data_IF_178129850659
#
_entry.id   IF_178129850659
#
_cell.length_a   1.000
_cell.length_b   1.000
_cell.length_c   1.000
_cell.angle_alpha   90.00
_cell.angle_beta   90.00
_cell.angle_gamma   90.00
#
_symmetry.space_group_name_H-M   'P 1'
#
loop_
_entity.id
_entity.type
_entity.pdbx_description
1 polymer ?
#
# COMPACT_ATOMS: atom_id res chain seq x y z
N UNK A 1 9.01 13.63 -14.92
CA UNK A 1 7.94 14.51 -14.85
C UNK A 1 6.53 13.47 -14.74
N UNK A 2 5.52 13.81 -14.22
CA UNK A 2 4.10 13.65 -14.54
C UNK A 2 3.08 12.14 -14.08
N UNK A 3 3.68 11.92 -12.70
CA UNK A 3 2.98 10.89 -11.96
C UNK A 3 2.44 11.38 -11.00
N UNK A 4 1.98 12.15 -10.59
CA UNK A 4 0.52 13.07 -10.26
C UNK A 4 -1.14 12.30 -10.36
N UNK A 5 -1.27 12.06 -9.01
CA UNK A 5 -2.79 11.81 -9.53
C UNK A 5 -3.90 13.00 -9.30
N UNK A 6 -4.64 13.21 -9.98
CA UNK A 6 -5.82 14.58 -9.92
C UNK A 6 -6.24 14.51 -8.46
N UNK A 7 -6.15 13.66 -7.56
CA UNK A 7 -6.29 13.90 -6.07
C UNK A 7 -5.70 13.72 -4.90
N UNK A 8 -5.63 14.25 -4.09
CA UNK A 8 -4.49 13.99 -2.66
C UNK A 8 -4.50 12.49 -2.54
N UNK A 9 -5.39 11.81 -2.32
CA UNK A 9 -5.58 10.68 -1.91
C UNK A 9 -5.06 9.74 -2.28
N UNK A 10 -5.39 9.68 -3.98
CA UNK A 10 -4.52 8.84 -5.60
C UNK A 10 -2.86 8.95 -4.84
N UNK A 11 -2.75 10.65 -4.53
CA UNK A 11 -1.37 10.66 -4.34
C UNK A 11 -0.72 10.39 -3.05
N UNK A 12 -1.07 9.55 -2.74
CA UNK A 12 -1.01 9.36 -1.20
C UNK A 12 -0.54 7.45 -1.05
N UNK A 13 -1.84 7.19 -1.82
CA UNK A 13 -1.79 5.66 -2.04
C UNK A 13 -0.78 5.53 -2.92
N UNK A 14 -0.54 6.10 -4.17
CA UNK A 14 1.00 5.65 -4.91
C UNK A 14 1.92 6.12 -4.39
N UNK A 15 2.30 7.15 -3.67
CA UNK A 15 3.35 7.18 -2.68
C UNK A 15 3.65 6.11 -1.73
N UNK A 16 2.60 5.47 -1.38
CA UNK A 16 2.55 4.32 -0.52
C UNK A 16 3.25 3.43 -1.34
N UNK A 17 3.15 2.99 -2.41
CA UNK A 17 2.93 1.63 -2.60
C UNK A 17 4.84 1.83 -3.65
N UNK A 18 4.72 3.13 -3.83
CA UNK A 18 6.20 3.38 -4.68
C UNK A 18 7.60 3.77 -4.15
N UNK A 19 7.32 4.16 -2.27
CA UNK A 19 8.63 3.78 -0.96
C UNK A 19 9.60 2.91 -1.21
N UNK A 20 8.53 1.34 -0.92
CA UNK A 20 9.82 0.42 -1.47
C UNK A 20 10.21 -0.12 -2.33
N UNK A 21 9.93 0.46 -3.21
CA UNK A 21 10.68 0.48 -5.13
C UNK A 21 11.79 1.37 -4.74
N UNK A 22 11.46 2.89 -4.40
CA UNK A 22 12.54 4.13 -4.34
C UNK A 22 13.17 3.24 -3.01
N UNK A 23 13.13 3.08 -1.86
CA UNK A 23 13.55 2.52 -0.69
C UNK A 23 14.99 0.96 -0.81
N UNK A 24 14.41 0.20 -1.77
CA UNK A 24 14.92 -1.18 -1.63
C UNK A 24 14.82 -1.74 -2.73
N UNK A 25 14.63 -1.46 -3.97
CA UNK A 25 14.26 -1.92 -5.11
C UNK A 25 13.10 -2.92 -5.00
N UNK A 26 12.01 -3.06 -4.31
CA UNK A 26 10.84 -3.83 -4.37
C UNK A 26 9.63 -3.82 -4.83
N UNK A 27 9.27 -3.55 -5.86
CA UNK A 27 8.13 -3.26 -6.53
C UNK A 27 7.14 -3.70 -5.53
N UNK A 28 6.16 -2.73 -5.44
CA UNK A 28 5.22 -3.57 -4.47
C UNK A 28 3.90 -4.23 -4.91
N UNK A 29 3.97 -3.76 -5.95
CA UNK A 29 2.61 -4.69 -6.68
C UNK A 29 2.88 -6.11 -6.89
N UNK A 30 4.11 -6.45 -7.53
CA UNK A 30 5.09 -7.50 -7.44
C UNK A 30 5.11 -8.39 -6.34
N UNK A 31 5.88 -7.45 -5.07
CA UNK A 31 6.19 -8.57 -4.13
C UNK A 31 5.17 -8.79 -2.75
N UNK A 32 4.02 -8.02 -2.83
CA UNK A 32 3.05 -7.89 -1.92
C UNK A 32 2.61 -9.06 -2.02
N UNK A 33 1.95 -9.72 -2.92
CA UNK A 33 1.23 -11.36 -2.84
C UNK A 33 2.29 -12.39 -2.01
N UNK A 34 3.24 -12.10 -2.38
CA UNK A 34 4.28 -13.01 -1.57
C UNK A 34 4.93 -12.83 -0.12
N UNK A 35 5.20 -11.29 0.37
CA UNK A 35 5.09 -11.15 1.76
C UNK A 35 3.96 -11.21 2.57
N UNK A 36 2.71 -10.82 2.14
CA UNK A 36 1.33 -10.86 2.71
C UNK A 36 1.49 -12.37 3.44
N UNK A 37 1.84 -13.53 2.97
CA UNK A 37 0.94 -14.94 3.63
C UNK A 37 2.67 -14.46 4.92
N UNK A 38 3.49 -14.06 4.48
CA UNK A 38 4.89 -13.89 5.48
C UNK A 38 4.58 -13.16 6.91
N UNK A 39 3.43 -12.16 6.91
CA UNK A 39 3.31 -11.16 8.09
C UNK A 39 2.96 -12.21 8.72
N UNK A 40 3.43 -11.60 10.26
CA UNK A 40 2.96 -11.78 11.42
C UNK A 40 0.54 -11.60 11.38
N UNK A 41 -0.18 -12.33 11.79
CA UNK A 41 -1.38 -11.92 12.29
C UNK A 41 -1.85 -10.40 12.60
N UNK A 42 -0.71 -10.29 13.53
CA UNK A 42 -1.29 -8.81 13.93
C UNK A 42 -1.20 -7.47 13.44
N UNK A 43 -0.14 -7.90 12.09
CA UNK A 43 0.28 -6.83 11.16
C UNK A 43 -0.77 -7.00 9.91
N UNK A 44 -1.19 -8.10 9.51
CA UNK A 44 -2.44 -8.67 8.50
C UNK A 44 -3.50 -7.83 9.56
N UNK A 45 -3.55 -8.21 10.31
CA UNK A 45 -5.06 -7.26 11.42
C UNK A 45 -4.97 -5.95 11.23
N UNK A 46 -3.92 -5.36 11.47
CA UNK A 46 -4.09 -4.09 11.58
C UNK A 46 -3.65 -3.08 10.15
N UNK A 47 -3.36 -3.92 8.87
CA UNK A 47 -3.34 -3.50 7.66
C UNK A 47 -4.97 -3.62 7.24
N UNK A 48 -5.81 -4.70 7.14
CA UNK A 48 -7.22 -4.67 7.48
C UNK A 48 -8.20 -3.93 7.83
N UNK A 49 -7.68 -3.74 9.04
CA UNK A 49 -8.57 -2.68 9.81
C UNK A 49 -8.33 -1.06 9.18
N UNK A 50 -7.42 -0.70 8.51
CA UNK A 50 -6.73 0.58 8.01
C UNK A 50 -7.59 1.10 6.86
N UNK A 51 -7.34 -0.43 6.01
CA UNK A 51 -8.59 -0.66 5.01
C UNK A 51 -9.69 -0.39 4.81
N UNK A 52 -10.32 -1.29 5.50
CA UNK A 52 -11.85 -1.03 5.89
C UNK A 52 -11.87 0.11 6.87
N UNK A 53 -11.33 1.22 7.67
CA UNK A 53 -11.53 2.50 8.18
C UNK A 53 -11.48 3.56 6.73
N UNK A 54 -10.44 3.29 5.30
CA UNK A 54 -10.66 3.84 4.24
C UNK A 54 -11.62 3.96 3.43
N UNK A 55 -11.95 2.72 3.32
CA UNK A 55 -13.75 2.35 2.99
C UNK A 55 -14.61 2.43 3.60
N UNK A 56 -14.95 2.37 5.06
CA UNK A 56 -15.88 3.27 5.45
C UNK A 56 -16.27 4.74 4.76
N UNK A 57 -15.09 5.67 5.05
CA UNK A 57 -14.84 6.56 4.75
C UNK A 57 -15.02 7.12 3.54
N UNK A 58 -14.89 6.21 2.53
CA UNK A 58 -15.47 6.22 0.96
C UNK A 58 -16.79 6.43 1.53
N UNK A 59 -17.38 4.97 1.76
CA UNK A 59 -18.76 4.64 1.98
C UNK A 59 -19.60 5.74 2.33
N UNK A 60 -18.99 6.10 3.25
CA UNK A 60 -19.70 7.65 4.27
C UNK A 60 -19.77 9.05 3.38
N UNK A 61 -19.13 9.02 2.71
CA UNK A 61 -19.04 9.83 1.50
C UNK A 61 -20.25 9.99 0.21
N UNK A 62 -20.33 8.12 0.18
CA UNK A 62 -21.50 8.04 -0.90
C UNK A 62 -23.19 8.37 -0.52
N UNK A 63 -23.05 7.85 0.99
CA UNK A 63 -24.48 8.27 1.46
C UNK A 63 -24.80 9.40 1.82
N UNK A 64 -23.55 10.09 2.28
CA UNK A 64 -23.88 11.82 2.40
C UNK A 64 -24.27 12.21 0.76
N UNK A 65 -23.62 11.88 -0.05
CA UNK A 65 -24.11 12.51 -1.55
C UNK A 65 -25.62 11.76 -1.77
N UNK A 66 -25.91 10.62 -1.58
CA UNK A 66 -27.54 10.15 -1.31
C UNK A 66 -28.61 10.48 -1.01
N UNK A 67 -27.94 11.03 0.21
CA UNK A 67 -28.90 11.98 1.44
C UNK A 67 -29.44 13.36 0.45
N UNK A 68 -29.09 13.65 -0.07
CA UNK A 68 -29.46 15.07 -0.91
C UNK A 68 -31.09 14.27 -1.93
N UNK A 69 -30.92 13.22 -2.16
CA UNK A 69 -32.32 12.67 -2.86
C UNK A 69 -34.08 12.79 -1.72
N UNK A 70 -33.02 13.65 -0.11
CA UNK A 70 -34.53 13.81 0.83
C UNK A 70 -34.95 15.46 0.32
N UNK A 71 -33.86 15.98 -0.64
CA UNK A 71 -33.86 17.50 -0.75
C UNK A 71 -36.01 17.53 -1.16
N UNK A 72 -36.70 17.13 -2.17
CA UNK A 72 -38.01 17.03 -1.69
C UNK A 72 -38.89 17.27 -0.47
N UNK A 73 -38.27 16.77 0.61
CA UNK A 73 -38.63 16.58 1.67
C UNK A 73 -37.94 17.79 2.87
N UNK A 74 -37.09 18.23 2.55
CA UNK A 74 -35.89 18.98 3.04
C UNK A 74 -34.97 20.00 2.52
N UNK A 75 -35.20 21.29 2.39
CA UNK A 75 -34.11 21.83 1.35
C UNK A 75 -32.41 21.76 1.99
N UNK A 76 -32.50 21.98 3.70
CA UNK A 76 -31.09 21.55 4.20
C UNK A 76 -30.47 20.09 3.46
N UNK A 77 -31.14 18.91 3.03
CA UNK A 77 -30.47 17.89 2.80
C UNK A 77 -29.34 18.14 1.68
N UNK A 78 -29.44 18.86 0.67
CA UNK A 78 -28.04 19.43 0.10
C UNK A 78 -27.03 20.34 0.47
N UNK A 79 -26.99 21.17 1.70
CA UNK A 79 -26.24 22.08 2.26
C UNK A 79 -25.44 20.79 3.29
N UNK A 80 -25.71 19.65 3.79
CA UNK A 80 -25.65 19.20 4.46
C UNK A 80 -24.77 17.90 4.31
N UNK A 81 -25.33 17.70 3.31
CA UNK A 81 -25.09 16.59 2.49
C UNK A 81 -23.37 16.72 2.15
N UNK A 82 -23.14 17.86 0.86
CA UNK A 82 -22.62 18.69 0.81
C UNK A 82 -21.34 19.04 1.51
N UNK A 83 -22.07 19.78 2.57
CA UNK A 83 -20.76 20.12 4.16
C UNK A 83 -19.94 18.14 4.78
N UNK A 84 -20.61 17.05 4.78
CA UNK A 84 -20.60 15.99 5.29
C UNK A 84 -19.53 15.18 3.91
N UNK A 85 -19.53 15.18 2.56
CA UNK A 85 -19.25 14.58 1.73
C UNK A 85 -17.68 15.81 1.74
N UNK A 86 -17.82 16.86 1.35
CA UNK A 86 -16.58 17.77 1.28
C UNK A 86 -15.33 17.53 2.69
N UNK A 87 -15.98 17.49 3.69
CA UNK A 87 -15.33 16.82 5.16
C UNK A 87 -14.68 15.70 5.28
N UNK A 88 -15.52 15.24 4.46
CA UNK A 88 -15.26 13.62 4.69
C UNK A 88 -13.85 13.21 3.23
N UNK A 89 -14.03 13.80 2.61
CA UNK A 89 -12.86 13.67 1.17
C UNK A 89 -11.69 14.59 1.35
N UNK A 90 -11.53 15.47 1.97
CA UNK A 90 -10.69 16.70 2.13
C UNK A 90 -9.83 15.85 3.50
N UNK A 91 -10.87 15.90 4.46
CA UNK A 91 -9.76 15.67 5.89
C UNK A 91 -9.44 14.07 6.14
N UNK A 92 -11.02 13.37 6.25
CA UNK A 92 -11.15 11.61 6.53
C UNK A 92 -10.56 10.84 5.76
N UNK A 93 -11.03 10.72 4.58
CA UNK A 93 -9.94 9.71 3.46
C UNK A 93 -8.68 10.36 3.36
N UNK A 94 -8.06 11.76 2.92
CA UNK A 94 -6.96 11.56 3.10
C UNK A 94 -6.24 11.23 4.26
N UNK A 95 -6.46 11.20 5.73
CA UNK A 95 -5.58 10.80 6.55
C UNK A 95 -5.92 9.27 6.78
N UNK A 96 -7.08 8.75 6.54
CA UNK A 96 -6.99 6.85 6.68
C UNK A 96 -6.35 6.73 5.27
N UNK A 97 -5.58 7.26 4.15
CA UNK A 97 -5.01 6.85 3.57
C UNK A 97 -3.77 6.44 3.92
N UNK A 98 -3.86 7.67 4.50
CA UNK A 98 -2.12 8.26 4.91
C UNK A 98 -1.50 6.66 6.02
N UNK A 99 -2.75 6.98 6.87
CA UNK A 99 -2.10 5.66 7.95
C UNK A 99 -2.17 4.22 7.16
N UNK A 100 -2.84 4.26 6.27
CA UNK A 100 -2.66 2.88 5.58
C UNK A 100 -1.69 2.52 4.55
N UNK A 101 -1.43 3.64 4.34
CA UNK A 101 0.09 3.66 3.24
C UNK A 101 1.63 3.67 4.40
N UNK A 102 1.19 4.12 5.35
CA UNK A 102 2.59 4.13 6.78
C UNK A 102 2.72 2.52 7.31
N UNK A 103 1.45 1.66 7.16
CA UNK A 103 1.16 0.66 7.29
C UNK A 103 2.22 -0.48 6.16
N UNK A 104 1.68 0.15 5.65
CA UNK A 104 2.19 -0.90 3.70
C UNK A 104 3.78 -0.50 4.32
N UNK A 105 3.85 0.33 4.41
CA UNK A 105 5.49 0.75 4.40
C UNK A 105 6.32 0.30 5.61
N UNK A 106 5.69 0.31 6.83
CA UNK A 106 5.88 -0.48 7.70
C UNK A 106 6.27 -2.49 7.73
N UNK A 107 5.38 -2.15 7.11
CA UNK A 107 5.43 -4.29 6.68
C UNK A 107 6.46 -4.51 5.90
N UNK A 108 6.95 -3.30 4.67
CA UNK A 108 8.60 -3.47 4.36
C UNK A 108 9.66 -3.17 4.87
N UNK A 109 9.72 -2.23 5.91
CA UNK A 109 10.41 -1.94 6.95
C UNK A 109 11.23 -3.55 7.72
N UNK A 110 9.89 -3.54 8.09
CA UNK A 110 10.36 -4.77 8.81
C UNK A 110 10.16 -6.07 8.65
N UNK A 111 9.65 -7.11 7.72
CA UNK A 111 9.37 -7.74 7.12
C UNK A 111 10.22 -8.64 5.36
N UNK A 112 10.95 -7.54 5.02
CA UNK A 112 11.53 -7.31 3.69
C UNK A 112 12.20 -8.55 3.70
N UNK A 113 12.95 -8.72 4.96
CA UNK A 113 14.38 -9.82 5.01
C UNK A 113 13.41 -11.22 4.80
N UNK A 114 12.18 -11.25 5.39
CA UNK A 114 11.24 -12.30 5.39
C UNK A 114 11.20 -13.06 4.22
N UNK A 115 11.28 -12.29 3.15
CA UNK A 115 10.56 -12.21 1.62
C UNK A 115 11.83 -12.95 0.89
N UNK A 116 13.20 -12.51 1.20
CA UNK A 116 14.42 -12.66 0.60
C UNK A 116 14.71 -14.49 1.06
N UNK A 117 14.16 -14.78 2.21
CA UNK A 117 14.77 -16.16 3.20
C UNK A 117 13.62 -16.82 2.36
N UNK A 118 12.26 -16.40 2.41
CA UNK A 118 11.55 -17.46 1.68
C UNK A 118 11.54 -17.95 0.22
N UNK A 119 12.09 -17.16 -0.57
CA UNK A 119 12.28 -17.47 -1.90
C UNK A 119 13.85 -17.91 -2.11
N UNK A 120 14.30 -18.27 -1.02
CA UNK A 120 15.67 -18.62 -1.42
C UNK A 120 16.67 -17.53 -1.64
N UNK A 121 16.86 -15.83 -2.15
CA UNK A 121 16.96 -15.15 -2.15
C UNK A 121 18.18 -14.68 -1.59
N UNK A 122 19.58 -14.36 -2.01
CA UNK A 122 20.37 -14.17 -1.36
C UNK A 122 20.28 -12.73 -0.81
N UNK A 123 20.51 -12.76 0.85
CA UNK A 123 20.23 -11.28 1.42
C UNK A 123 21.30 -10.06 1.13
N UNK A 124 20.76 -9.15 0.81
CA UNK A 124 21.89 -7.88 0.78
C UNK A 124 22.71 -7.90 2.00
N UNK A 125 24.14 -7.86 1.42
CA UNK A 125 25.40 -7.92 2.50
C UNK A 125 25.60 -6.67 3.04
N UNK A 126 24.70 -5.36 2.51
CA UNK A 126 25.02 -3.78 2.82
C UNK A 126 24.22 -3.11 2.54
N UNK A 127 23.39 -1.90 3.08
CA UNK A 127 22.32 -0.84 2.94
C UNK A 127 22.75 -0.61 1.31
N UNK A 128 23.56 -0.36 0.88
CA UNK A 128 24.28 -0.10 -0.25
C UNK A 128 23.90 -0.51 -1.66
N UNK A 129 23.99 -2.07 -1.38
CA UNK A 129 23.50 -3.59 -2.30
C UNK A 129 22.10 -3.85 -1.99
N UNK A 130 21.42 -2.86 -1.00
CA UNK A 130 20.09 -3.60 -0.83
C UNK A 130 19.14 -2.94 -2.10
N UNK A 131 19.20 -1.72 -2.27
CA UNK A 131 18.48 -1.25 -3.78
C UNK A 131 18.66 -2.21 -5.39
N UNK A 132 19.66 -2.45 -5.12
CA UNK A 132 20.05 -3.23 -6.70
C UNK A 132 19.80 -4.83 -6.05
N UNK A 133 19.76 -5.10 -5.40
CA UNK A 133 19.14 -6.60 -4.80
C UNK A 133 18.00 -6.77 -4.89
N UNK A 134 17.19 -5.94 -4.41
CA UNK A 134 15.60 -5.72 -4.48
C UNK A 134 15.28 -5.79 -5.94
N UNK A 135 16.03 -4.92 -6.74
CA UNK A 135 15.68 -4.64 -8.37
C UNK A 135 15.37 -5.99 -8.85
N UNK A 136 17.03 -6.64 -8.56
CA UNK A 136 17.35 -7.95 -9.31
C UNK A 136 16.05 -9.31 -8.89
N UNK A 137 15.64 -9.08 -7.56
CA UNK A 137 14.72 -10.23 -7.42
C UNK A 137 12.84 -9.69 -7.77
N UNK A 138 12.76 -8.23 -7.61
CA UNK A 138 11.40 -8.09 -8.66
C UNK A 138 11.33 -8.51 -9.88
N UNK A 139 12.85 -8.27 -10.71
CA UNK A 139 12.85 -8.65 -12.05
C UNK A 139 12.62 -10.13 -12.37
N UNK A 140 13.60 -10.56 -10.79
CA UNK A 140 13.13 -12.29 -11.51
C UNK A 140 11.56 -13.07 -10.52
N UNK A 141 10.80 -12.03 -9.76
CA UNK A 141 9.42 -12.23 -9.32
C UNK A 141 8.47 -12.41 -10.84
N UNK A 142 8.95 -11.01 -11.75
CA UNK A 142 8.71 -10.85 -13.10
C UNK A 142 8.79 -11.65 -13.72
N UNK A 143 9.65 -12.24 -14.28
CA UNK A 143 9.95 -12.65 -15.65
C UNK A 143 10.54 -13.98 -15.52
N UNK A 144 11.13 -13.87 -14.48
CA UNK A 144 12.35 -15.31 -14.19
C UNK A 144 13.55 -15.11 -14.58
N UNK A 145 14.37 -15.43 -14.38
CA UNK A 145 15.95 -15.29 -15.00
C UNK A 145 16.34 -16.86 -15.53
N UNK A 146 17.21 -16.73 -16.58
CA UNK A 146 18.18 -17.94 -17.08
C UNK A 146 19.57 -18.06 -16.61
N UNK A 147 19.73 -16.89 -15.77
CA UNK A 147 21.14 -16.58 -15.13
C UNK A 147 21.45 -17.14 -13.98
N UNK A 148 22.87 -17.59 -13.89
CA UNK A 148 23.03 -18.24 -13.09
C UNK A 148 23.50 -17.67 -11.67
N UNK A 149 23.78 -15.92 -11.85
CA UNK A 149 23.50 -15.53 -10.83
C UNK A 149 22.54 -14.63 -10.46
N UNK A 150 21.94 -14.39 -9.31
CA UNK A 150 22.51 -14.66 -8.20
C UNK A 150 22.26 -16.21 -7.71
N UNK A 151 22.96 -16.63 -7.21
CA UNK A 151 23.06 -18.26 -6.21
C UNK A 151 21.50 -17.97 -5.51
N UNK A 152 20.95 -19.48 -5.24
CA UNK A 152 20.07 -19.52 -4.02
C UNK A 152 20.63 -20.14 -2.82
N UNK A 153 20.22 -19.69 -2.13
CA UNK A 153 21.00 -20.60 -0.44
C UNK A 153 20.38 -20.59 -0.35
N UNK A 154 20.73 -21.88 0.48
CA UNK A 154 20.35 -23.40 0.91
C UNK A 154 19.66 -22.97 2.14
N UNK A 155 18.55 -23.95 2.65
CA UNK A 155 18.01 -23.45 3.86
C UNK A 155 18.93 -24.10 4.18
N UNK A 156 18.91 -23.19 5.64
CA UNK A 156 19.37 -23.49 7.29
C UNK A 156 18.79 -25.00 7.85
N UNK A 157 19.94 -25.68 8.17
CA UNK A 157 19.30 -27.14 8.57
C UNK A 157 18.21 -27.39 10.16
#
# INVERSE_FOLDING_TARGET
>A
PGYYLPTRTGNILRAAERRPADKYGLDTIICWPRLWPALPDTHRTDLLAARTSLDTAATTTLWALLFSAYTPYTLLAIPLALAIATLTVTLVIPSRAQAFGDLIEAAYDTHRTTLYTQLRWPLPSTPADEKAAGQALTAYLWRGSDHTTPTFTQPNP
#
